data_IF_920595858291
#
_entry.id   IF_920595858291
#
_cell.length_a   1.000
_cell.length_b   1.000
_cell.length_c   1.000
_cell.angle_alpha   90.00
_cell.angle_beta   90.00
_cell.angle_gamma   90.00
#
_symmetry.space_group_name_H-M   'P 1'
#
loop_
_entity.id
_entity.type
_entity.pdbx_description
1 polymer ?
#
# COMPACT_ATOMS: atom_id res chain seq x y z
N UNK A 1 1.41 23.50 20.06
CA UNK A 1 1.56 22.34 20.16
C UNK A 1 2.09 21.69 18.77
N UNK A 2 3.42 20.70 19.08
CA UNK A 2 3.92 19.78 18.11
C UNK A 2 3.23 19.15 17.68
N UNK A 3 2.56 18.07 16.63
CA UNK A 3 2.23 17.12 16.22
C UNK A 3 3.21 16.37 15.78
N UNK A 4 3.53 14.93 16.24
CA UNK A 4 4.74 14.04 15.22
C UNK A 4 3.59 13.61 14.24
N UNK A 5 3.76 13.84 12.74
CA UNK A 5 3.05 13.20 12.23
C UNK A 5 3.92 12.17 11.22
N UNK A 6 3.59 10.95 11.03
CA UNK A 6 3.85 9.96 10.28
C UNK A 6 3.39 9.50 9.13
N UNK A 7 4.35 10.66 8.13
CA UNK A 7 4.10 10.60 6.49
C UNK A 7 4.50 9.86 6.02
N UNK A 8 4.47 9.06 4.92
CA UNK A 8 5.37 8.44 4.29
C UNK A 8 5.63 9.15 3.05
N UNK A 9 7.32 8.92 3.06
CA UNK A 9 7.83 9.32 1.86
C UNK A 9 7.42 8.30 0.74
N UNK A 10 8.20 8.82 -0.59
CA UNK A 10 8.38 8.39 -2.04
C UNK A 10 9.35 7.11 -1.68
N UNK A 11 9.35 5.62 -1.52
CA UNK A 11 10.01 4.88 -1.65
C UNK A 11 9.84 3.94 -2.99
N UNK A 12 10.90 3.37 -3.19
CA UNK A 12 11.13 2.46 -4.45
C UNK A 12 10.41 1.33 -4.12
N UNK A 13 9.27 0.65 -5.37
CA UNK A 13 8.70 -0.29 -5.69
C UNK A 13 9.57 -1.02 -6.28
N UNK A 14 9.15 -2.62 -6.63
CA UNK A 14 9.91 -3.34 -7.67
C UNK A 14 8.83 -4.07 -8.43
N UNK A 15 8.84 -4.10 -9.74
CA UNK A 15 7.92 -5.20 -10.13
C UNK A 15 8.51 -5.92 -11.73
N UNK A 16 8.32 -7.42 -11.43
CA UNK A 16 9.17 -8.04 -12.66
C UNK A 16 7.99 -8.64 -12.89
N UNK A 17 8.22 -9.41 -14.22
CA UNK A 17 7.07 -10.34 -14.88
C UNK A 17 7.39 -10.73 -16.69
N UNK A 18 6.85 -12.05 -17.07
CA UNK A 18 7.15 -12.59 -18.04
C UNK A 18 5.45 -12.71 -18.81
N UNK A 19 5.56 -12.85 -19.97
CA UNK A 19 4.37 -13.14 -21.12
C UNK A 19 5.03 -14.31 -21.59
N UNK A 20 3.84 -15.09 -22.09
CA UNK A 20 3.58 -15.92 -23.16
C UNK A 20 2.47 -16.04 -24.22
N UNK A 21 2.93 -15.62 -25.46
CA UNK A 21 2.25 -15.51 -26.15
C UNK A 21 1.65 -16.79 -26.66
N UNK A 22 0.01 -17.07 -26.70
CA UNK A 22 -0.32 -18.21 -26.71
C UNK A 22 -1.03 -17.97 -28.61
N UNK A 23 -1.34 -17.00 -29.29
CA UNK A 23 -1.53 -16.88 -30.33
C UNK A 23 -1.29 -15.00 -30.40
N UNK A 24 -1.31 -15.07 -32.19
CA UNK A 24 -1.38 -13.56 -32.91
C UNK A 24 -1.92 -12.61 -31.80
N UNK A 25 -2.74 -12.64 -31.30
CA UNK A 25 -3.57 -11.97 -30.45
C UNK A 25 -4.01 -12.07 -28.73
N UNK A 26 -3.10 -12.84 -28.38
CA UNK A 26 -3.66 -13.46 -26.79
C UNK A 26 -2.39 -14.01 -26.27
N UNK A 27 -2.11 -13.33 -25.31
CA UNK A 27 -0.96 -13.95 -24.36
C UNK A 27 -1.17 -13.98 -22.59
N UNK A 28 -0.47 -14.81 -22.21
CA UNK A 28 -0.49 -15.20 -20.67
C UNK A 28 0.48 -14.64 -20.09
N UNK A 29 -0.02 -13.38 -19.14
CA UNK A 29 1.89 -13.25 -18.26
C UNK A 29 1.35 -13.28 -17.32
N UNK A 30 2.71 -13.20 -16.04
CA UNK A 30 2.42 -13.53 -15.18
C UNK A 30 3.39 -12.36 -14.47
N UNK A 31 2.71 -11.36 -12.94
CA UNK A 31 3.29 -10.45 -12.51
C UNK A 31 3.55 -10.54 -11.28
N UNK A 32 4.74 -10.38 -10.66
CA UNK A 32 4.93 -10.04 -9.24
C UNK A 32 5.73 -8.62 -9.43
N UNK A 33 4.58 -8.01 -8.24
CA UNK A 33 4.84 -6.25 -7.78
C UNK A 33 5.12 -6.58 -6.12
N UNK A 34 6.27 -5.45 -5.56
CA UNK A 34 6.37 -5.46 -3.65
C UNK A 34 6.70 -3.85 -3.91
N UNK A 35 6.47 -3.63 -2.61
CA UNK A 35 6.85 -2.14 -2.29
C UNK A 35 6.66 -1.91 -0.98
N UNK A 36 7.88 -1.35 -0.21
CA UNK A 36 8.04 -1.06 1.14
C UNK A 36 8.30 0.16 1.66
N UNK A 37 7.80 0.52 2.68
CA UNK A 37 8.14 1.78 3.14
C UNK A 37 7.84 1.70 4.52
N UNK A 38 9.01 2.65 5.35
CA UNK A 38 9.19 2.74 6.74
C UNK A 38 9.47 4.38 6.99
N UNK A 39 8.58 4.78 7.75
CA UNK A 39 8.50 6.14 8.31
C UNK A 39 8.74 6.04 9.59
N UNK A 40 9.66 7.04 10.23
CA UNK A 40 10.16 7.06 11.87
C UNK A 40 9.62 8.45 12.60
N UNK A 41 8.85 9.06 13.50
CA UNK A 41 8.98 10.54 13.84
C UNK A 41 8.95 10.21 15.53
N UNK A 42 9.70 11.66 15.94
CA UNK A 42 9.67 11.94 17.02
C UNK A 42 9.24 13.31 17.58
N UNK A 43 8.37 13.47 18.74
CA UNK A 43 7.80 14.83 19.44
C UNK A 43 8.67 14.69 20.47
N UNK A 44 9.15 15.77 21.06
CA UNK A 44 9.63 16.40 22.54
C UNK A 44 9.49 17.23 23.37
N UNK A 45 9.15 17.34 24.63
CA UNK A 45 8.58 18.52 25.33
C UNK A 45 9.83 19.61 25.00
N UNK A 46 9.78 20.84 24.51
CA UNK A 46 10.45 21.73 24.55
C UNK A 46 11.64 21.90 25.40
N UNK A 47 11.49 22.00 26.73
CA UNK A 47 11.93 22.40 28.29
C UNK A 47 11.28 21.55 29.05
N UNK A 48 12.54 20.50 29.67
CA UNK A 48 12.16 20.25 31.15
C UNK A 48 11.44 21.06 32.46
N UNK A 49 12.27 22.01 32.18
CA UNK A 49 12.48 23.18 32.99
C UNK A 49 10.86 23.64 33.72
N UNK A 50 9.71 23.80 32.66
CA UNK A 50 8.42 24.00 32.02
C UNK A 50 7.37 22.67 32.48
N UNK A 51 6.99 23.15 33.47
CA UNK A 51 5.95 21.93 33.99
C UNK A 51 4.39 22.04 32.88
N UNK A 52 4.80 22.49 32.27
CA UNK A 52 3.19 23.13 31.62
C UNK A 52 4.30 22.77 29.68
N UNK A 53 5.02 22.02 29.83
CA UNK A 53 5.53 21.91 28.23
C UNK A 53 5.75 20.14 28.19
N UNK A 54 4.54 19.37 28.23
CA UNK A 54 4.14 18.21 27.56
C UNK A 54 3.87 17.62 26.45
N UNK A 55 4.16 16.71 26.12
CA UNK A 55 3.59 15.41 25.20
C UNK A 55 2.81 14.40 25.68
N UNK A 56 1.67 13.97 25.27
CA UNK A 56 0.58 13.17 25.04
C UNK A 56 0.73 12.13 23.97
N UNK A 57 0.70 10.86 24.42
CA UNK A 57 -0.01 9.71 23.70
C UNK A 57 -1.19 10.28 22.92
N UNK A 58 -1.07 10.06 21.68
CA UNK A 58 -2.60 9.88 20.86
C UNK A 58 -2.75 8.46 20.62
N UNK A 59 -2.08 7.73 20.56
CA UNK A 59 -2.76 6.49 20.00
C UNK A 59 -2.61 5.43 21.33
N UNK A 60 -2.55 5.74 22.71
CA UNK A 60 -2.80 4.86 23.85
C UNK A 60 -4.38 5.18 24.01
N UNK A 61 -4.33 3.96 24.78
CA UNK A 61 -6.18 3.55 24.85
C UNK A 61 -6.63 4.49 26.22
N UNK A 62 -7.37 5.60 26.01
CA UNK A 62 -8.04 6.54 26.93
C UNK A 62 -8.44 6.26 28.38
N UNK A 63 -8.82 4.69 28.88
CA UNK A 63 -8.93 4.18 29.36
C UNK A 63 -8.25 4.17 31.07
N UNK A 64 -6.62 3.84 30.25
CA UNK A 64 -5.45 3.33 30.76
C UNK A 64 -4.94 4.97 31.61
N UNK A 65 -4.06 4.48 32.54
CA UNK A 65 -3.53 5.46 33.50
C UNK A 65 -2.14 6.26 32.86
N UNK A 66 -1.57 5.98 31.73
CA UNK A 66 -0.77 6.21 31.21
C UNK A 66 -1.31 7.21 29.84
N UNK A 67 -2.26 6.81 29.45
CA UNK A 67 -3.39 8.08 28.80
C UNK A 67 -3.11 9.49 28.78
N UNK A 68 -3.70 9.19 30.11
CA UNK A 68 -3.33 10.52 30.91
C UNK A 68 -1.98 11.12 31.70
N UNK A 69 -0.84 10.68 31.12
CA UNK A 69 0.46 11.11 31.90
C UNK A 69 1.20 12.01 30.82
N UNK A 70 1.32 12.50 31.32
CA UNK A 70 2.22 13.91 30.55
C UNK A 70 3.67 12.82 30.60
N UNK A 71 4.62 13.12 29.00
CA UNK A 71 5.80 12.79 28.56
C UNK A 71 6.32 13.76 28.03
N UNK A 72 7.79 13.23 28.50
CA UNK A 72 8.72 13.81 27.97
C UNK A 72 9.63 13.53 26.62
N UNK A 73 9.33 12.81 26.17
CA UNK A 73 9.18 12.23 24.38
C UNK A 73 8.40 11.11 24.35
N UNK A 74 7.59 11.41 22.50
CA UNK A 74 7.12 10.14 21.91
C UNK A 74 7.96 10.09 20.55
N UNK A 75 7.90 8.71 20.60
CA UNK A 75 8.53 8.39 19.67
C UNK A 75 7.67 6.84 18.68
N UNK A 76 7.26 7.57 17.55
CA UNK A 76 6.74 6.80 16.34
C UNK A 76 7.30 6.10 15.14
N UNK A 77 6.88 4.42 14.94
CA UNK A 77 7.74 3.62 13.74
C UNK A 77 6.21 3.63 13.07
N UNK A 78 6.38 3.60 11.85
CA UNK A 78 5.42 2.78 10.60
C UNK A 78 6.04 2.18 9.28
N UNK A 79 5.79 0.82 9.30
CA UNK A 79 5.72 0.30 7.84
C UNK A 79 4.49 0.24 7.39
N UNK A 80 4.90 -0.28 5.93
CA UNK A 80 3.71 -0.39 5.19
C UNK A 80 4.17 -1.72 3.67
N UNK A 81 4.27 -2.52 3.88
CA UNK A 81 4.36 -3.48 3.13
C UNK A 81 3.37 -4.19 2.24
N UNK A 82 3.21 -3.83 0.76
CA UNK A 82 2.47 -4.68 0.20
C UNK A 82 2.95 -5.61 -0.89
N UNK A 83 2.85 -7.09 -1.21
CA UNK A 83 3.01 -7.76 -2.15
C UNK A 83 1.83 -7.97 -3.13
N UNK A 84 2.05 -8.63 -4.26
CA UNK A 84 0.94 -8.50 -5.46
C UNK A 84 1.56 -9.76 -6.61
N UNK A 85 0.75 -10.76 -6.93
CA UNK A 85 0.67 -11.49 -7.82
C UNK A 85 -0.49 -11.57 -8.39
N UNK A 86 0.24 -11.06 -10.34
CA UNK A 86 -1.16 -11.37 -10.76
C UNK A 86 -0.89 -12.57 -11.91
N UNK A 87 -2.08 -12.93 -12.34
CA UNK A 87 -1.83 -13.81 -13.72
C UNK A 87 -2.86 -13.61 -14.36
N UNK A 88 -2.98 -12.88 -15.71
CA UNK A 88 -3.75 -12.64 -16.47
C UNK A 88 -3.66 -13.39 -17.75
N UNK A 89 -5.08 -13.42 -18.73
CA UNK A 89 -5.16 -13.94 -20.21
C UNK A 89 -5.46 -11.96 -20.74
N UNK A 90 -4.63 -11.55 -22.01
CA UNK A 90 -4.70 -10.37 -21.84
C UNK A 90 -5.10 -10.73 -23.88
N UNK A 91 -5.91 -10.01 -24.17
CA UNK A 91 -6.46 -10.38 -25.65
C UNK A 91 -6.55 -9.16 -26.64
N UNK A 92 -5.76 -9.18 -27.60
CA UNK A 92 -5.63 -7.53 -28.39
C UNK A 92 -7.58 -7.66 -29.35
N UNK A 93 -8.41 -6.95 -29.02
CA UNK A 93 -9.56 -6.98 -29.71
C UNK A 93 -9.55 -5.67 -30.81
N UNK A 94 -8.47 -4.89 -30.86
CA UNK A 94 -8.15 -3.63 -32.08
C UNK A 94 -6.68 -3.71 -31.90
N UNK A 95 -5.98 -3.44 -33.19
CA UNK A 95 -4.76 -3.73 -34.01
C UNK A 95 -4.53 -2.74 -34.81
N UNK A 96 -3.84 -2.18 -34.85
CA UNK A 96 -3.48 -1.56 -36.38
C UNK A 96 -1.85 -1.44 -36.13
N UNK A 97 -1.26 -0.68 -37.53
CA UNK A 97 0.16 -0.39 -37.02
C UNK A 97 0.32 1.18 -36.14
N UNK A 98 -0.72 1.77 -35.72
CA UNK A 98 -0.58 2.72 -34.89
C UNK A 98 -1.10 2.82 -33.56
N UNK A 99 -2.24 1.84 -33.57
CA UNK A 99 -2.99 1.23 -32.18
C UNK A 99 -2.55 0.35 -32.10
N UNK A 100 -2.31 -0.26 -30.66
CA UNK A 100 -3.27 -1.26 -29.89
C UNK A 100 -4.35 -1.28 -28.22
N UNK A 101 -5.02 -2.44 -29.03
CA UNK A 101 -6.04 -1.95 -27.85
C UNK A 101 -6.63 -3.27 -26.97
N UNK A 102 -6.34 -3.90 -26.34
CA UNK A 102 -6.47 -5.53 -25.27
C UNK A 102 -7.52 -5.12 -24.22
N UNK A 103 -8.20 -6.07 -24.05
CA UNK A 103 -8.96 -6.28 -22.52
C UNK A 103 -7.60 -7.45 -21.91
N UNK A 104 -8.08 -7.03 -20.09
CA UNK A 104 -7.18 -8.27 -19.92
C UNK A 104 -8.30 -9.02 -18.69
N UNK A 105 -8.11 -10.29 -18.46
CA UNK A 105 -8.98 -11.14 -17.48
C UNK A 105 -8.12 -11.88 -16.69
N UNK A 106 -8.04 -11.76 -15.43
CA UNK A 106 -6.85 -12.41 -14.33
C UNK A 106 -7.76 -12.82 -13.21
N UNK A 107 -6.41 -13.07 -12.43
CA UNK A 107 -6.43 -13.56 -10.84
C UNK A 107 -5.70 -12.45 -10.59
N UNK A 108 -5.76 -12.01 -8.88
CA UNK A 108 -4.78 -11.47 -8.30
C UNK A 108 -4.74 -12.03 -7.00
N UNK A 109 -3.24 -12.40 -6.34
CA UNK A 109 -3.26 -12.54 -4.88
C UNK A 109 -2.14 -11.01 -4.67
N UNK A 110 -2.91 -10.91 -3.66
CA UNK A 110 -2.63 -9.52 -2.45
C UNK A 110 -1.98 -9.51 -1.28
N UNK A 111 -1.32 -9.26 -0.56
CA UNK A 111 -0.78 -9.19 1.04
C UNK A 111 -0.49 -7.74 0.66
N UNK A 112 -1.11 -7.67 2.41
CA UNK A 112 -0.65 -5.92 2.62
C UNK A 112 0.24 -6.21 4.07
N UNK A 113 0.47 -5.88 4.70
CA UNK A 113 1.20 -5.70 6.04
C UNK A 113 1.17 -4.33 6.51
N UNK A 114 0.65 -4.06 7.76
CA UNK A 114 0.91 -2.42 8.15
C UNK A 114 1.06 -2.63 9.41
N UNK A 115 2.88 -2.39 10.10
CA UNK A 115 3.03 -2.22 11.91
C UNK A 115 3.45 -0.87 12.23
N UNK A 116 2.78 -0.55 13.00
CA UNK A 116 2.57 0.55 14.30
C UNK A 116 3.58 0.41 15.39
N UNK A 117 4.33 1.31 15.53
CA UNK A 117 5.11 1.23 17.48
C UNK A 117 4.54 2.91 17.68
N UNK A 118 4.36 2.73 18.88
CA UNK A 118 4.64 4.07 19.26
C UNK A 118 5.03 3.73 21.38
N UNK A 119 6.48 5.02 21.69
CA UNK A 119 6.60 4.61 22.44
C UNK A 119 6.75 5.99 23.28
N UNK A 120 5.85 6.21 24.86
CA UNK A 120 6.14 7.07 25.21
C UNK A 120 7.26 7.52 26.13
N UNK A 121 8.09 8.53 26.63
CA UNK A 121 9.27 8.05 27.68
C UNK A 121 8.56 9.17 28.78
N UNK A 122 8.62 8.79 29.74
CA UNK A 122 9.01 9.39 30.69
C UNK A 122 9.75 8.53 32.30
N UNK A 123 8.92 8.90 32.91
CA UNK A 123 9.64 7.83 34.02
C UNK A 123 9.96 6.25 33.58
N UNK A 124 8.67 5.77 33.45
CA UNK A 124 8.40 4.56 32.81
C UNK A 124 8.70 4.43 31.20
N UNK A 125 8.91 3.70 30.41
CA UNK A 125 8.27 3.36 28.77
C UNK A 125 6.79 2.96 28.87
N UNK A 126 6.23 3.51 28.23
CA UNK A 126 4.63 3.24 27.59
C UNK A 126 4.66 2.83 26.70
N UNK A 127 4.23 1.75 25.56
CA UNK A 127 4.47 1.36 24.48
C UNK A 127 3.28 0.67 23.63
N UNK A 128 3.14 1.18 22.55
CA UNK A 128 2.10 0.72 21.66
C UNK A 128 2.04 0.10 20.24
N UNK A 129 1.79 -1.37 20.34
CA UNK A 129 1.92 -2.09 18.92
C UNK A 129 1.16 -2.43 18.21
N UNK A 130 0.66 -2.05 17.12
CA UNK A 130 -0.46 -2.39 16.36
C UNK A 130 0.16 -3.09 15.01
N UNK A 131 -0.45 -4.27 14.52
CA UNK A 131 -0.35 -5.22 13.53
C UNK A 131 -1.63 -5.27 12.06
N UNK A 132 -1.38 -5.07 10.91
CA UNK A 132 -2.05 -5.02 10.46
C UNK A 132 -2.14 -6.12 9.22
N UNK A 133 -2.71 -7.29 9.08
CA UNK A 133 -2.29 -8.40 8.04
C UNK A 133 -3.90 -8.42 6.94
N UNK A 134 -3.47 -8.42 5.93
CA UNK A 134 -4.37 -9.15 4.84
C UNK A 134 -3.61 -9.51 4.07
N UNK A 135 -4.45 -10.86 3.29
CA UNK A 135 -4.26 -11.64 2.78
C UNK A 135 -5.35 -11.65 1.39
N UNK A 136 -5.52 -12.15 0.17
CA UNK A 136 -6.64 -12.56 -0.40
C UNK A 136 -6.35 -12.82 -1.80
N UNK A 137 -7.40 -13.14 -2.49
CA UNK A 137 -7.14 -13.92 -3.70
C UNK A 137 -8.40 -13.31 -4.41
N UNK A 138 -8.54 -12.39 -5.78
CA UNK A 138 -9.60 -11.93 -6.31
C UNK A 138 -9.14 -12.24 -7.64
N UNK A 139 -10.67 -11.68 -8.71
CA UNK A 139 -10.76 -11.70 -9.88
C UNK A 139 -10.09 -10.33 -10.44
N UNK A 140 -9.55 -10.04 -11.22
CA UNK A 140 -9.12 -8.57 -11.92
C UNK A 140 -9.27 -8.65 -13.07
N UNK A 141 -9.81 -7.61 -13.67
CA UNK A 141 -10.67 -7.11 -15.12
C UNK A 141 -9.46 -5.86 -15.52
N UNK A 142 -8.95 -5.62 -17.07
CA UNK A 142 -8.37 -4.58 -17.30
C UNK A 142 -8.62 -4.15 -18.93
N UNK A 143 -7.45 -3.07 -18.63
CA UNK A 143 -7.84 -2.48 -20.52
C UNK A 143 -6.30 -2.04 -20.47
N UNK A 144 -5.87 -2.80 -21.92
CA UNK A 144 -4.78 -1.99 -22.24
C UNK A 144 -4.75 -1.16 -23.74
N UNK A 145 -4.19 0.16 -23.37
CA UNK A 145 -4.51 0.60 -24.56
C UNK A 145 -3.32 1.18 -25.00
N UNK A 146 -2.79 1.08 -26.39
CA UNK A 146 -0.90 1.62 -26.78
C UNK A 146 -1.70 2.57 -27.96
N UNK A 147 -0.89 3.84 -28.57
CA UNK A 147 -0.98 4.02 -29.53
C UNK A 147 0.51 4.75 -29.86
N UNK A 148 1.28 4.36 -31.23
CA UNK A 148 2.32 4.99 -31.77
C UNK A 148 2.52 6.19 -32.53
N UNK A 149 3.29 6.85 -31.81
CA UNK A 149 3.62 8.07 -32.21
C UNK A 149 5.20 8.17 -33.15
N UNK A 150 5.40 9.24 -34.29
CA UNK A 150 6.28 8.60 -35.00
C UNK A 150 7.12 7.21 -35.11
N UNK A 151 7.04 7.34 -36.30
CA UNK A 151 7.27 5.97 -37.01
C UNK A 151 7.41 4.17 -36.32
N UNK A 152 6.63 4.36 -35.36
CA UNK A 152 6.37 3.43 -34.38
C UNK A 152 7.52 3.06 -32.84
N UNK A 153 8.76 4.20 -33.23
CA UNK A 153 10.06 3.52 -32.09
C UNK A 153 9.26 4.73 -30.90
N UNK A 154 7.96 5.50 -30.94
CA UNK A 154 7.52 6.36 -29.95
C UNK A 154 6.34 5.42 -29.70
N UNK A 155 5.69 5.45 -28.36
CA UNK A 155 4.42 5.18 -28.41
C UNK A 155 4.32 5.59 -26.71
N UNK A 156 2.36 6.05 -26.69
CA UNK A 156 2.47 6.27 -25.59
C UNK A 156 1.29 5.13 -24.93
N UNK A 157 1.25 5.02 -23.83
CA UNK A 157 -0.21 4.33 -23.37
C UNK A 157 -0.68 4.35 -21.81
N UNK A 158 -1.89 3.76 -21.87
CA UNK A 158 -2.38 3.70 -20.96
C UNK A 158 -2.95 2.16 -20.68
N UNK A 159 -3.07 1.64 -18.93
CA UNK A 159 -3.06 0.76 -18.45
C UNK A 159 -4.36 1.01 -17.51
N UNK A 160 -5.47 0.51 -17.80
CA UNK A 160 -6.57 0.45 -16.13
C UNK A 160 -6.76 -1.01 -16.01
N UNK A 161 -6.55 -1.07 -14.14
CA UNK A 161 -7.41 -2.45 -14.08
C UNK A 161 -8.43 -2.52 -13.22
N UNK A 162 -9.24 -2.84 -12.56
CA UNK A 162 -9.97 -3.39 -11.40
C UNK A 162 -10.09 -4.74 -10.96
N UNK A 163 -10.05 -4.82 -10.29
CA UNK A 163 -9.20 -5.94 -9.08
C UNK A 163 -10.44 -6.21 -7.47
N UNK A 164 -11.18 -7.30 -7.95
CA UNK A 164 -11.99 -7.47 -6.46
C UNK A 164 -11.23 -8.65 -5.80
N UNK A 165 -10.79 -8.56 -4.68
CA UNK A 165 -10.11 -9.55 -3.79
C UNK A 165 -10.62 -9.86 -2.72
N UNK A 166 -10.84 -10.90 -2.65
CA UNK A 166 -11.50 -11.50 -1.13
C UNK A 166 -10.88 -12.27 -0.68
N UNK A 167 -10.56 -11.08 0.58
CA UNK A 167 -9.17 -10.88 1.80
C UNK A 167 -9.77 -10.97 2.98
N UNK A 168 -8.70 -11.39 4.12
CA UNK A 168 -9.01 -11.67 5.56
C UNK A 168 -8.33 -10.41 5.80
N UNK A 169 -8.68 -10.17 7.27
CA UNK A 169 -8.31 -9.03 7.56
C UNK A 169 -7.86 -9.45 9.39
N UNK A 170 -6.63 -9.48 9.39
CA UNK A 170 -6.22 -9.53 11.11
C UNK A 170 -5.57 -8.11 11.59
N UNK A 171 -6.19 -7.76 12.54
CA UNK A 171 -5.66 -6.68 13.32
C UNK A 171 -5.64 -7.07 14.87
N UNK A 172 -4.24 -6.48 15.40
CA UNK A 172 -3.72 -5.99 16.85
C UNK A 172 -3.91 -5.16 16.91
N UNK A 173 -3.78 -4.91 18.59
CA UNK A 173 -3.53 -3.86 18.93
C UNK A 173 -2.73 -4.33 20.49
N UNK A 174 -1.83 -3.88 21.06
CA UNK A 174 -1.17 -4.45 22.27
C UNK A 174 -0.51 -3.26 22.93
N UNK A 175 -1.07 -2.77 24.42
CA UNK A 175 -0.70 -1.47 24.90
C UNK A 175 0.42 -2.16 26.35
N UNK A 176 1.01 -1.67 26.91
CA UNK A 176 1.52 -1.62 27.74
C UNK A 176 3.27 -1.43 28.14
N UNK A 177 4.06 -1.98 28.80
CA UNK A 177 5.14 -1.25 29.45
C UNK A 177 6.53 -2.10 28.45
N UNK A 178 7.43 -1.44 27.94
CA UNK A 178 8.50 -2.17 27.32
C UNK A 178 7.69 -3.20 25.92
N UNK A 179 6.95 -2.84 25.56
CA UNK A 179 5.82 -3.73 24.24
C UNK A 179 5.46 -4.90 24.79
N UNK A 180 5.02 -4.88 25.89
CA UNK A 180 4.34 -6.05 26.46
C UNK A 180 2.69 -5.89 26.71
N UNK A 181 1.80 -6.59 26.14
CA UNK A 181 0.57 -6.44 26.28
C UNK A 181 -0.23 -6.56 27.61
N UNK A 182 0.33 -6.14 28.53
CA UNK A 182 0.09 -6.21 29.64
C UNK A 182 -1.37 -5.08 30.17
N UNK A 183 -1.47 -4.39 29.56
CA UNK A 183 -2.62 -3.27 30.37
C UNK A 183 -3.59 -3.31 29.39
N UNK A 184 -3.37 -3.76 27.85
CA UNK A 184 -4.43 -3.91 27.17
C UNK A 184 -3.56 -4.85 25.73
N UNK A 185 -4.78 -5.43 25.36
CA UNK A 185 -4.42 -6.60 24.39
C UNK A 185 -5.89 -6.58 23.57
N UNK A 186 -5.67 -6.73 22.52
CA UNK A 186 -7.04 -7.28 21.39
C UNK A 186 -6.46 -7.31 20.19
N UNK A 187 -7.82 -8.02 19.63
CA UNK A 187 -7.18 -8.30 18.36
C UNK A 187 -8.81 -8.29 17.45
N UNK A 188 -8.98 -8.15 16.54
CA UNK A 188 -10.08 -8.24 15.47
C UNK A 188 -9.90 -8.91 13.70
N UNK A 189 -10.97 -9.97 13.20
CA UNK A 189 -10.36 -10.86 12.24
C UNK A 189 -11.52 -10.32 11.39
N UNK A 190 -11.58 -10.04 9.84
CA UNK A 190 -12.92 -10.26 9.75
C UNK A 190 -12.78 -10.23 7.82
N UNK A 191 -13.13 -11.01 7.04
CA UNK A 191 -13.39 -10.96 5.80
C UNK A 191 -14.29 -10.44 4.85
N UNK A 192 -13.41 -9.83 3.89
CA UNK A 192 -14.03 -8.05 3.15
C UNK A 192 -13.57 -8.77 1.36
N UNK A 193 -14.09 -7.44 0.90
CA UNK A 193 -13.88 -7.50 -0.35
C UNK A 193 -13.39 -6.28 -0.27
N UNK A 194 -11.80 -6.44 -0.79
CA UNK A 194 -10.81 -5.04 -1.27
C UNK A 194 -11.35 -4.64 -2.51
N UNK A 195 -11.75 -3.54 -2.91
CA UNK A 195 -11.63 -3.70 -4.37
C UNK A 195 -10.17 -2.54 -4.52
N UNK A 196 -9.27 -3.29 -5.70
CA UNK A 196 -8.36 -2.39 -6.09
C UNK A 196 -8.57 -1.76 -6.95
N UNK A 197 -8.06 -0.27 -7.82
CA UNK A 197 -8.12 0.32 -9.18
C UNK A 197 -6.87 0.80 -9.35
N UNK A 198 -6.26 -0.03 -10.23
CA UNK A 198 -4.82 0.34 -10.79
C UNK A 198 -5.20 1.33 -12.02
N UNK A 199 -4.90 2.50 -12.36
CA UNK A 199 -4.40 3.29 -13.23
C UNK A 199 -2.73 3.44 -13.24
N UNK A 200 -2.11 3.67 -14.89
CA UNK A 200 -0.86 3.99 -15.03
C UNK A 200 -1.06 4.67 -16.91
N UNK A 201 -0.36 5.71 -16.77
CA UNK A 201 -0.24 6.31 -17.87
C UNK A 201 1.35 6.52 -18.55
N UNK A 202 1.81 6.82 -19.46
CA UNK A 202 3.12 7.16 -19.95
C UNK A 202 3.22 6.96 -21.32
N UNK A 203 4.31 7.32 -21.56
CA UNK A 203 5.15 6.86 -23.14
C UNK A 203 6.66 6.23 -22.78
N UNK A 204 6.95 5.51 -23.97
CA UNK A 204 7.74 5.11 -24.18
C UNK A 204 8.86 4.94 -25.77
N UNK A 205 9.76 4.26 -25.61
CA UNK A 205 10.38 3.64 -27.02
C UNK A 205 10.84 2.26 -27.40
N UNK A 206 10.32 2.08 -28.25
CA UNK A 206 10.89 1.12 -29.26
C UNK A 206 11.58 0.30 -30.10
N UNK A 207 12.81 -0.59 -29.87
CA UNK A 207 13.80 -0.09 -30.81
C UNK A 207 12.83 -0.94 -32.11
N UNK A 208 13.74 -0.54 -33.53
CA UNK A 208 13.44 -0.88 -34.38
C UNK A 208 13.31 -2.36 -34.76
N UNK A 209 13.89 -3.35 -34.17
CA UNK A 209 13.69 -4.35 -34.18
C UNK A 209 12.88 -5.16 -33.05
N UNK A 210 12.16 -4.12 -32.46
CA UNK A 210 11.43 -4.82 -31.50
C UNK A 210 11.37 -5.73 -30.48
N UNK A 211 12.86 -5.74 -30.39
CA UNK A 211 13.29 -6.28 -29.46
C UNK A 211 13.64 -6.23 -27.71
N UNK A 212 13.59 -4.65 -27.52
CA UNK A 212 13.39 -3.97 -26.59
C UNK A 212 12.75 -2.80 -26.60
N UNK A 213 12.41 -2.70 -25.41
CA UNK A 213 11.22 -1.45 -25.04
C UNK A 213 11.18 -0.94 -24.12
N UNK A 214 11.41 0.51 -23.58
CA UNK A 214 11.92 1.20 -22.45
C UNK A 214 10.18 1.93 -22.30
N UNK A 215 9.85 2.46 -21.11
CA UNK A 215 8.63 3.19 -20.93
C UNK A 215 8.85 3.95 -19.32
N UNK A 216 8.41 5.24 -19.18
CA UNK A 216 8.01 5.84 -17.64
C UNK A 216 6.67 6.52 -18.38
N UNK A 217 6.09 6.48 -17.05
CA UNK A 217 4.55 6.86 -16.77
C UNK A 217 4.64 7.18 -15.57
N UNK A 218 3.85 7.36 -14.74
CA UNK A 218 2.85 7.53 -13.75
C UNK A 218 1.54 6.80 -13.45
N UNK A 219 1.65 5.98 -12.19
CA UNK A 219 1.10 4.86 -11.77
C UNK A 219 -0.04 5.63 -10.34
N UNK A 220 -1.11 5.54 -10.55
CA UNK A 220 -2.45 5.57 -9.44
C UNK A 220 -2.84 4.10 -9.23
N UNK A 221 -2.70 3.75 -7.48
CA UNK A 221 -3.48 2.57 -7.08
C UNK A 221 -4.08 2.93 -5.69
N UNK A 222 -5.26 2.79 -5.94
CA UNK A 222 -6.31 2.89 -5.22
C UNK A 222 -7.03 1.49 -3.98
N UNK A 223 -6.93 1.12 -2.97
CA UNK A 223 -7.36 0.12 -2.55
C UNK A 223 -8.91 0.83 -1.33
N UNK A 224 -10.03 0.36 -2.05
CA UNK A 224 -11.11 0.51 -1.05
C UNK A 224 -11.58 -0.53 -0.28
N UNK A 225 -11.70 0.21 0.73
CA UNK A 225 -12.46 -0.96 1.97
C UNK A 225 -11.37 -2.40 2.77
N UNK A 226 -9.97 -1.45 2.89
CA UNK A 226 -8.71 -1.65 3.42
C UNK A 226 -9.00 -1.37 5.10
N UNK A 227 -8.16 -1.91 6.26
CA UNK A 227 -8.32 -1.45 7.46
C UNK A 227 -6.64 -0.75 7.58
N UNK A 228 -7.08 0.43 7.97
CA UNK A 228 -5.60 1.35 8.23
C UNK A 228 -5.53 1.38 9.68
N UNK A 229 -4.04 1.60 9.86
CA UNK A 229 -3.66 1.59 11.07
C UNK A 229 -3.86 2.90 12.12
N UNK A 230 -4.02 3.99 11.64
CA UNK A 230 -5.11 5.40 12.26
C UNK A 230 -6.37 4.70 12.72
N UNK A 231 -6.99 4.18 11.35
CA UNK A 231 -8.63 4.13 11.68
C UNK A 231 -8.50 2.69 12.89
N UNK A 232 -7.92 1.85 12.78
CA UNK A 232 -7.73 0.57 13.50
C UNK A 232 -7.94 1.05 15.24
N UNK A 233 -6.55 2.12 15.58
CA UNK A 233 -6.38 2.61 16.97
C UNK A 233 -7.21 3.56 17.29
N UNK A 234 -8.08 3.64 16.80
CA UNK A 234 -9.18 4.81 17.13
C UNK A 234 -10.54 3.98 17.26
N UNK A 235 -10.63 2.82 16.55
CA UNK A 235 -12.06 1.90 17.08
C UNK A 235 -11.61 1.08 18.31
N UNK A 236 -9.89 0.99 18.41
CA UNK A 236 -9.22 0.24 19.43
C UNK A 236 -9.74 1.19 20.75
N UNK A 237 -9.66 2.56 20.38
CA UNK A 237 -9.65 3.60 21.87
C UNK A 237 -11.26 3.87 21.88
N UNK A 238 -12.43 3.64 21.06
CA UNK A 238 -13.62 4.04 21.16
C UNK A 238 -14.23 2.78 21.29
N UNK A 239 -13.45 1.71 21.42
CA UNK A 239 -14.24 0.28 21.63
C UNK A 239 -15.88 0.08 21.10
N UNK A 240 -15.33 -0.20 19.99
CA UNK A 240 -16.23 0.14 19.06
C UNK A 240 -15.43 0.17 17.40
N UNK A 241 -15.80 -1.66 17.07
CA UNK A 241 -15.21 -2.12 15.71
C UNK A 241 -16.26 -2.40 14.79
N UNK A 242 -17.59 -1.95 14.76
CA UNK A 242 -18.30 -1.45 13.18
C UNK A 242 -17.87 -0.63 12.06
N UNK A 243 -18.44 -0.89 11.21
CA UNK A 243 -17.50 0.21 10.08
C UNK A 243 -16.33 0.41 9.83
N UNK A 244 -15.08 -0.62 10.02
CA UNK A 244 -13.97 -0.45 9.92
C UNK A 244 -13.94 -0.55 8.21
N UNK A 245 -13.03 0.67 7.55
CA UNK A 245 -13.11 0.64 6.13
C UNK A 245 -12.45 1.97 5.51
N UNK A 246 -11.11 1.74 4.87
CA UNK A 246 -10.79 3.20 4.93
C UNK A 246 -10.49 3.30 3.24
N UNK A 247 -10.05 3.71 2.98
CA UNK A 247 -9.07 4.06 1.36
C UNK A 247 -7.62 3.84 1.40
N UNK A 248 -6.92 3.05 1.06
CA UNK A 248 -5.06 3.25 1.04
C UNK A 248 -4.76 3.64 -0.52
N UNK A 249 -4.11 4.54 -0.96
CA UNK A 249 -4.11 5.06 -1.94
C UNK A 249 -2.53 5.02 -2.32
N UNK A 250 -1.92 4.43 -3.29
CA UNK A 250 -0.39 4.61 -3.77
C UNK A 250 -0.24 5.23 -5.10
N UNK A 251 0.58 6.09 -5.13
CA UNK A 251 1.07 6.57 -6.37
C UNK A 251 2.38 6.99 -6.85
N UNK A 252 2.74 7.51 -7.72
CA UNK A 252 4.40 7.46 -7.95
C UNK A 252 4.78 7.36 -9.81
N UNK A 253 6.26 7.48 -10.35
CA UNK A 253 6.60 7.28 -10.88
C UNK A 253 7.19 5.52 -11.42
N UNK A 254 6.82 5.46 -12.69
CA UNK A 254 7.40 4.13 -13.17
C UNK A 254 8.46 4.22 -14.27
N UNK A 255 9.32 3.10 -14.01
CA UNK A 255 10.38 3.37 -15.45
C UNK A 255 10.15 1.52 -15.22
N UNK A 256 9.96 1.24 -16.72
CA UNK A 256 10.13 -0.22 -17.49
C UNK A 256 10.76 -0.46 -18.22
N UNK A 257 11.77 -1.55 -18.11
CA UNK A 257 12.44 -2.04 -19.70
C UNK A 257 11.80 -3.56 -19.61
N UNK A 258 11.20 -3.89 -20.98
CA UNK A 258 10.91 -5.20 -21.93
C UNK A 258 11.84 -5.78 -22.89
N UNK A 259 12.24 -6.68 -22.77
CA UNK A 259 13.16 -7.66 -23.58
C UNK A 259 11.71 -8.68 -24.17
N UNK A 260 11.69 -8.93 -25.46
CA UNK A 260 11.06 -9.91 -26.17
C UNK A 260 12.12 -10.96 -27.47
N UNK A 261 11.79 -11.70 -27.06
CA UNK A 261 12.57 -12.68 -27.46
C UNK A 261 11.71 -13.50 -28.54
#
# INVERSE_FOLDING_TARGET
>A
SAVANLDPDYDAGFRAGFAFTLDNCTEVRATYSMFETDVTGSVSAATTADPNDVVFSLVEHPSTTSANINGLQINGAQSIDFKLVDVDLRRLFSYSCNHQYAWLVGVRYGQLEQNFQSQQILNNTNTVITDIEMDGVGLRLGFDGERSILDNQLFGYLKTNANFVASEFRATYAQGTNFDASVVNTGYTAGRIVTMLDLEIGGGWQSQCGNWRLSAGYMFNGWFNVIKTDEWINRVQANEYENLGSTLTFDGLVARVEGRF
#
